data_IF_241296933674
#
_entry.id   IF_241296933674
#
_cell.length_a   1.000
_cell.length_b   1.000
_cell.length_c   1.000
_cell.angle_alpha   90.00
_cell.angle_beta   90.00
_cell.angle_gamma   90.00
#
_symmetry.space_group_name_H-M   'P 1'
#
loop_
_entity.id
_entity.type
_entity.pdbx_description
1 polymer ?
#
# COMPACT_ATOMS: atom_id res chain seq x y z
N UNK A 1 -72.07 -23.74 54.64
CA UNK A 1 -72.65 -24.66 55.76
C UNK A 1 -71.25 -25.73 55.66
N UNK A 2 -70.78 -25.89 56.19
CA UNK A 2 -69.71 -27.40 56.51
C UNK A 2 -69.48 -28.53 56.08
N UNK A 3 -68.51 -29.31 55.75
CA UNK A 3 -68.49 -30.60 56.08
C UNK A 3 -69.22 -31.85 55.32
N UNK A 4 -68.29 -32.71 55.13
CA UNK A 4 -68.18 -34.17 54.88
C UNK A 4 -66.89 -34.49 55.06
N UNK A 5 -66.57 -35.28 55.90
CA UNK A 5 -65.16 -35.89 56.52
C UNK A 5 -65.00 -37.28 55.55
N UNK A 6 -63.64 -37.58 55.48
CA UNK A 6 -62.51 -39.04 55.33
C UNK A 6 -63.24 -40.67 54.87
N UNK A 7 -62.19 -41.59 54.57
CA UNK A 7 -60.56 -41.15 55.47
C UNK A 7 -59.80 -42.14 54.07
N UNK A 8 -58.66 -42.24 54.22
CA UNK A 8 -57.71 -43.23 53.76
C UNK A 8 -57.50 -43.99 52.52
N UNK A 9 -56.43 -43.95 52.01
CA UNK A 9 -55.81 -44.39 50.66
C UNK A 9 -53.97 -44.16 50.73
N UNK A 10 -53.57 -45.37 50.69
CA UNK A 10 -52.00 -45.69 50.70
C UNK A 10 -51.38 -44.69 49.97
N UNK A 11 -50.38 -44.33 49.92
CA UNK A 11 -49.74 -43.65 49.12
C UNK A 11 -48.21 -44.71 48.90
N UNK A 12 -48.34 -44.90 47.35
CA UNK A 12 -46.64 -45.72 46.79
C UNK A 12 -45.91 -44.89 46.87
N UNK A 13 -44.53 -45.04 47.22
CA UNK A 13 -43.28 -45.19 47.46
C UNK A 13 -42.77 -44.27 45.99
N UNK A 14 -41.94 -43.28 46.03
CA UNK A 14 -41.42 -42.68 44.92
C UNK A 14 -39.62 -43.27 44.76
N UNK A 15 -39.70 -43.89 43.20
CA UNK A 15 -38.63 -44.64 43.27
C UNK A 15 -37.75 -43.27 42.51
N UNK A 16 -36.55 -43.32 43.64
CA UNK A 16 -35.10 -42.32 43.50
C UNK A 16 -34.30 -42.96 42.61
N UNK A 17 -34.47 -42.09 41.47
CA UNK A 17 -33.40 -41.63 40.51
C UNK A 17 -32.19 -41.38 41.29
N UNK A 18 -31.05 -42.51 40.57
CA UNK A 18 -29.50 -42.09 41.52
C UNK A 18 -29.22 -40.48 40.22
N UNK A 19 -29.16 -39.49 41.37
CA UNK A 19 -28.61 -38.41 41.02
C UNK A 19 -26.78 -38.70 40.37
N UNK A 20 -26.92 -38.23 38.89
CA UNK A 20 -25.85 -38.48 38.31
C UNK A 20 -25.20 -36.72 38.11
N UNK A 21 -24.08 -37.26 39.83
CA UNK A 21 -23.32 -35.63 40.30
C UNK A 21 -22.44 -35.42 39.18
N UNK A 22 -22.97 -34.66 38.38
CA UNK A 22 -21.98 -33.54 37.21
C UNK A 22 -21.66 -32.73 38.17
N UNK A 23 -20.16 -33.03 39.11
CA UNK A 23 -19.08 -32.02 39.48
C UNK A 23 -19.02 -30.47 37.91
N UNK A 24 -19.55 -29.62 38.20
CA UNK A 24 -19.66 -28.60 37.35
C UNK A 24 -18.17 -27.73 38.32
N UNK A 25 -17.29 -28.07 37.82
CA UNK A 25 -16.15 -27.30 38.23
C UNK A 25 -16.30 -25.69 37.22
N UNK A 26 -15.83 -24.86 37.85
CA UNK A 26 -16.29 -23.59 37.13
C UNK A 26 -14.67 -23.21 36.78
N UNK A 27 -13.83 -23.61 36.75
CA UNK A 27 -12.14 -23.17 36.03
C UNK A 27 -11.34 -24.45 35.57
N UNK A 28 -12.16 -25.09 34.45
CA UNK A 28 -11.04 -25.43 33.87
C UNK A 28 -10.47 -24.60 32.73
N UNK A 29 -9.72 -23.70 33.78
CA UNK A 29 -8.92 -22.85 32.92
C UNK A 29 -7.78 -23.69 31.52
N UNK A 30 -7.92 -23.86 30.67
CA UNK A 30 -7.26 -24.74 29.70
C UNK A 30 -6.13 -23.78 29.47
N UNK A 31 -5.31 -24.07 30.35
CA UNK A 31 -3.72 -23.59 30.04
C UNK A 31 -3.20 -24.93 29.33
N UNK A 32 -3.64 -24.26 28.03
CA UNK A 32 -3.07 -24.81 26.83
C UNK A 32 -1.46 -23.58 26.62
N UNK A 33 -0.39 -24.10 27.19
CA UNK A 33 0.82 -23.39 27.60
C UNK A 33 1.12 -23.67 25.64
N UNK A 34 0.41 -23.41 25.01
CA UNK A 34 1.37 -23.17 23.63
C UNK A 34 2.85 -22.12 23.93
N UNK A 35 3.48 -22.99 23.95
CA UNK A 35 4.93 -22.68 24.22
C UNK A 35 5.22 -21.76 22.69
N UNK A 36 5.59 -20.25 23.19
CA UNK A 36 5.40 -19.34 22.84
C UNK A 36 6.56 -19.71 21.48
N UNK A 37 6.28 -19.78 20.34
CA UNK A 37 7.03 -20.22 19.08
C UNK A 37 7.68 -18.95 18.39
N UNK A 38 8.70 -18.88 18.53
CA UNK A 38 9.84 -17.68 17.64
C UNK A 38 8.52 -16.95 16.30
N UNK A 39 7.85 -18.12 15.87
CA UNK A 39 6.64 -17.44 14.79
C UNK A 39 5.53 -16.61 15.42
N UNK A 40 5.02 -17.13 16.87
CA UNK A 40 4.19 -15.58 17.11
C UNK A 40 4.32 -14.76 17.28
N UNK A 41 5.83 -14.32 18.13
CA UNK A 41 6.74 -12.91 17.83
C UNK A 41 7.09 -12.29 16.52
N UNK A 42 7.28 -13.34 15.33
CA UNK A 42 7.83 -12.73 14.19
C UNK A 42 6.20 -12.26 13.76
N UNK A 43 5.38 -12.78 14.02
CA UNK A 43 3.88 -12.66 13.26
C UNK A 43 3.63 -11.07 13.91
N UNK A 44 4.26 -10.83 14.88
CA UNK A 44 3.42 -9.79 15.92
C UNK A 44 4.30 -8.55 15.24
N UNK A 45 5.62 -8.55 14.76
CA UNK A 45 6.26 -7.36 13.99
C UNK A 45 5.69 -7.15 12.71
N UNK A 46 5.17 -8.03 12.03
CA UNK A 46 4.52 -8.22 10.67
C UNK A 46 4.10 -7.35 10.37
N UNK A 47 2.46 -7.26 10.94
CA UNK A 47 1.81 -5.59 10.89
C UNK A 47 2.71 -3.88 10.52
N UNK A 48 3.73 -4.21 11.44
CA UNK A 48 4.71 -2.71 11.01
C UNK A 48 5.88 -2.92 10.05
N UNK A 49 6.04 -4.21 10.16
CA UNK A 49 7.15 -4.01 9.09
C UNK A 49 6.68 -4.08 7.74
N UNK A 50 5.37 -4.29 7.31
CA UNK A 50 4.63 -4.35 6.46
C UNK A 50 4.46 -2.83 6.45
N UNK A 51 3.72 -1.81 6.88
CA UNK A 51 3.17 -0.92 7.23
C UNK A 51 5.02 0.14 6.94
N UNK A 52 5.73 -0.29 7.23
CA UNK A 52 6.81 0.48 7.01
C UNK A 52 7.53 -0.01 5.52
N UNK A 53 7.58 -0.95 4.92
CA UNK A 53 7.88 -1.44 3.63
C UNK A 53 6.94 -0.60 2.81
N UNK A 54 5.71 -0.27 2.92
CA UNK A 54 4.62 -0.37 1.76
C UNK A 54 4.97 1.71 2.16
N UNK A 55 5.09 2.30 3.18
CA UNK A 55 5.56 3.46 2.75
C UNK A 55 6.84 3.74 2.62
N UNK A 56 7.93 3.00 2.45
CA UNK A 56 8.59 3.23 2.07
C UNK A 56 9.31 3.20 0.27
N UNK A 57 8.37 1.98 -0.33
CA UNK A 57 8.14 1.86 -1.32
C UNK A 57 7.99 2.74 -2.63
N UNK A 58 7.15 3.97 -2.42
CA UNK A 58 7.39 5.12 -3.51
C UNK A 58 8.63 6.07 -3.54
N UNK A 59 9.87 6.15 -2.38
CA UNK A 59 10.62 6.34 -1.84
C UNK A 59 11.51 6.11 -2.12
N UNK A 60 11.42 4.67 -2.27
CA UNK A 60 13.07 3.67 -2.63
C UNK A 60 12.69 3.31 -4.46
N UNK A 61 11.83 3.05 -4.96
CA UNK A 61 11.04 3.01 -6.01
C UNK A 61 11.95 4.22 -7.06
N UNK A 62 11.36 5.64 -6.56
CA UNK A 62 11.70 6.88 -7.04
C UNK A 62 13.87 6.98 -7.15
N UNK A 63 14.09 6.36 -5.87
CA UNK A 63 15.63 6.55 -5.97
C UNK A 63 16.32 5.56 -7.00
N UNK A 64 15.51 4.40 -7.40
CA UNK A 64 16.03 3.37 -8.15
C UNK A 64 15.84 3.77 -9.87
N UNK A 65 14.79 4.51 -10.19
CA UNK A 65 14.45 5.36 -11.23
C UNK A 65 14.97 6.41 -11.22
N UNK A 66 15.86 6.99 -10.48
CA UNK A 66 16.69 8.17 -10.71
C UNK A 66 17.94 7.95 -11.47
N UNK A 67 18.67 6.52 -11.91
CA UNK A 67 19.35 6.12 -12.65
C UNK A 67 19.08 6.19 -14.45
N UNK A 68 18.23 6.12 -14.52
CA UNK A 68 17.46 6.25 -16.22
C UNK A 68 17.57 7.83 -16.05
N UNK A 69 17.69 9.17 -15.43
CA UNK A 69 17.33 10.52 -15.61
C UNK A 69 18.86 10.91 -15.97
N UNK A 70 18.74 11.36 -17.41
CA UNK A 70 20.15 11.77 -18.04
C UNK A 70 19.23 13.79 -18.06
N UNK A 71 20.37 14.72 -18.22
CA UNK A 71 20.45 15.52 -18.43
C UNK A 71 22.02 16.38 -19.32
N UNK A 72 21.31 16.74 -20.65
CA UNK A 72 22.43 17.70 -21.41
C UNK A 72 23.16 18.47 -21.27
N UNK A 73 24.59 18.71 -21.53
CA UNK A 73 25.43 19.98 -21.09
C UNK A 73 26.09 19.98 -22.26
N UNK A 74 26.41 21.22 -22.50
CA UNK A 74 27.29 21.62 -23.63
C UNK A 74 28.62 21.81 -23.15
N UNK A 75 29.39 21.25 -23.95
CA UNK A 75 30.71 20.76 -23.67
C UNK A 75 31.71 21.59 -24.48
N UNK A 76 32.70 22.50 -24.15
CA UNK A 76 33.16 23.41 -25.26
C UNK A 76 34.49 22.80 -25.45
N UNK A 77 34.88 21.57 -24.89
CA UNK A 77 36.81 21.31 -24.26
C UNK A 77 36.93 20.67 -25.83
N UNK A 78 38.01 21.30 -26.39
CA UNK A 78 38.15 20.74 -27.76
C UNK A 78 37.32 21.50 -28.99
N UNK A 79 36.24 21.79 -28.70
CA UNK A 79 35.50 22.67 -29.91
C UNK A 79 36.15 23.96 -30.26
N UNK A 80 36.45 24.28 -31.98
CA UNK A 80 37.12 25.20 -32.37
C UNK A 80 36.74 26.29 -32.20
N UNK A 81 36.96 27.57 -31.92
CA UNK A 81 36.62 28.99 -31.37
C UNK A 81 35.32 29.21 -31.85
N UNK A 82 34.93 28.72 -33.26
CA UNK A 82 34.09 29.21 -33.61
C UNK A 82 32.95 27.60 -34.40
N UNK A 83 33.34 26.67 -33.79
CA UNK A 83 32.61 25.23 -33.72
C UNK A 83 31.39 25.07 -32.67
N UNK A 84 30.29 24.58 -33.03
CA UNK A 84 29.58 23.81 -32.43
C UNK A 84 29.96 22.91 -31.25
N UNK A 85 29.04 23.62 -29.78
CA UNK A 85 29.94 22.50 -28.73
C UNK A 85 29.52 21.10 -28.86
N UNK A 86 29.89 20.45 -28.61
CA UNK A 86 29.39 18.73 -28.22
C UNK A 86 28.73 18.65 -26.96
N UNK A 87 27.19 17.92 -27.04
CA UNK A 87 26.76 17.67 -26.24
C UNK A 87 26.56 16.79 -25.26
N UNK A 88 26.85 16.67 -23.94
CA UNK A 88 26.83 14.99 -23.30
C UNK A 88 26.35 15.42 -22.22
N UNK A 89 25.72 14.42 -22.06
CA UNK A 89 24.44 14.27 -21.11
C UNK A 89 25.29 13.43 -19.85
N UNK A 90 24.80 13.93 -18.27
CA UNK A 90 25.58 13.13 -17.41
C UNK A 90 24.01 12.61 -16.36
N UNK A 91 24.31 11.70 -15.55
CA UNK A 91 23.68 11.50 -14.82
C UNK A 91 23.00 12.17 -13.57
N UNK A 92 21.34 12.42 -13.50
CA UNK A 92 21.28 13.74 -12.89
C UNK A 92 21.41 13.78 -11.09
N UNK A 93 21.88 12.20 -10.58
CA UNK A 93 21.69 11.53 -9.34
C UNK A 93 23.47 11.79 -8.95
N UNK A 94 24.35 11.33 -10.10
CA UNK A 94 25.38 11.59 -10.11
C UNK A 94 26.05 12.34 -11.30
N UNK A 95 26.88 13.39 -10.52
CA UNK A 95 27.39 14.39 -12.22
C UNK A 95 28.35 13.13 -12.77
N UNK A 96 29.23 12.52 -12.13
CA UNK A 96 30.58 11.86 -12.66
C UNK A 96 30.52 10.86 -13.57
N UNK A 97 29.14 10.70 -14.09
CA UNK A 97 28.56 9.52 -14.48
C UNK A 97 28.27 10.22 -15.72
N UNK A 98 28.73 9.71 -17.24
CA UNK A 98 28.51 9.95 -18.36
C UNK A 98 27.42 8.94 -18.81
N UNK A 99 26.37 9.61 -19.32
CA UNK A 99 25.13 8.61 -19.82
C UNK A 99 25.56 7.96 -21.28
N UNK A 100 25.30 6.71 -20.96
CA UNK A 100 25.90 6.20 -22.19
C UNK A 100 27.64 5.30 -22.28
N UNK A 101 27.93 5.52 -21.44
CA UNK A 101 28.91 4.96 -20.89
C UNK A 101 28.94 3.73 -20.30
N UNK A 102 29.82 2.50 -20.19
CA UNK A 102 29.64 1.51 -19.59
C UNK A 102 29.66 1.13 -18.83
N UNK A 103 30.15 2.20 -17.56
CA UNK A 103 29.49 2.42 -15.95
C UNK A 103 28.15 2.76 -15.54
N UNK A 104 26.96 3.61 -16.76
CA UNK A 104 26.04 4.02 -16.75
C UNK A 104 25.38 2.62 -17.13
N UNK A 105 25.50 1.56 -18.12
CA UNK A 105 24.62 0.46 -18.49
C UNK A 105 24.86 -0.47 -17.51
N UNK A 106 26.11 -0.71 -16.64
CA UNK A 106 25.81 -1.68 -15.96
C UNK A 106 25.38 -1.01 -14.49
N UNK A 107 25.58 0.49 -14.16
CA UNK A 107 24.23 0.77 -13.41
C UNK A 107 22.96 0.78 -13.62
N UNK A 108 22.57 0.96 -14.61
CA UNK A 108 21.24 0.48 -14.83
C UNK A 108 20.74 -0.70 -14.98
N UNK A 109 21.48 -1.83 -15.39
CA UNK A 109 21.34 -3.36 -14.99
C UNK A 109 21.38 -3.55 -13.79
N UNK A 110 21.88 -3.23 -13.26
CA UNK A 110 21.62 -3.18 -11.30
C UNK A 110 20.15 -2.78 -11.05
N UNK A 111 20.15 -1.57 -11.51
CA UNK A 111 19.10 -1.11 -11.15
C UNK A 111 17.55 -1.25 -11.26
N UNK A 112 17.84 -1.99 -12.37
CA UNK A 112 16.19 -2.80 -13.12
C UNK A 112 16.76 -4.00 -12.39
N UNK A 113 17.03 -4.87 -11.26
CA UNK A 113 17.43 -5.81 -10.56
C UNK A 113 16.46 -5.33 -9.45
N UNK A 114 16.75 -4.37 -8.90
CA UNK A 114 16.49 -3.63 -7.58
C UNK A 114 15.08 -2.93 -8.12
N UNK A 115 14.60 -2.66 -9.65
CA UNK A 115 13.13 -2.86 -9.89
C UNK A 115 12.51 -3.69 -9.68
N UNK A 116 12.39 -4.73 -10.40
CA UNK A 116 12.19 -6.32 -10.24
C UNK A 116 12.19 -6.49 -8.83
N UNK A 117 12.69 -6.44 -7.87
CA UNK A 117 13.27 -6.64 -6.61
C UNK A 117 12.20 -6.23 -5.61
N UNK A 118 12.29 -4.68 -6.04
CA UNK A 118 11.21 -3.98 -4.75
C UNK A 118 9.92 -3.39 -5.00
N UNK A 119 9.97 -2.49 -6.34
CA UNK A 119 8.44 -1.47 -6.12
C UNK A 119 7.81 -3.44 -7.14
N UNK A 120 8.36 -3.80 -7.91
CA UNK A 120 7.40 -4.53 -8.49
C UNK A 120 7.07 -5.84 -7.93
N UNK A 121 8.04 -6.76 -6.97
CA UNK A 121 8.01 -7.96 -6.52
C UNK A 121 7.66 -7.89 -5.09
N UNK A 122 7.59 -6.59 -4.78
CA UNK A 122 6.35 -5.99 -3.07
C UNK A 122 5.10 -6.22 -3.64
N UNK A 123 5.12 -5.32 -4.75
CA UNK A 123 3.84 -5.53 -5.20
C UNK A 123 2.46 -6.42 -5.51
N UNK A 124 3.89 -7.68 -6.50
CA UNK A 124 3.33 -8.78 -6.33
C UNK A 124 3.06 -9.69 -5.45
N UNK A 125 3.65 -9.62 -4.40
CA UNK A 125 4.13 -10.32 -3.26
C UNK A 125 2.54 -10.19 -2.12
N UNK A 126 2.34 -8.58 -2.22
CA UNK A 126 0.97 -7.81 -1.45
C UNK A 126 -0.02 -8.23 -1.99
N UNK A 127 -0.57 -8.16 -3.61
CA UNK A 127 -1.34 -8.46 -4.78
C UNK A 127 -1.35 -9.81 -4.10
N UNK A 128 -0.35 -11.23 -4.49
CA UNK A 128 -0.59 -12.68 -4.03
C UNK A 128 -1.46 -12.97 -2.66
N UNK A 129 -0.83 -12.08 -1.69
CA UNK A 129 -1.46 -12.55 -0.49
C UNK A 129 -3.03 -12.29 -0.39
N UNK A 130 -3.11 -10.85 -0.63
CA UNK A 130 -4.08 -10.42 -1.05
C UNK A 130 -5.13 -11.60 -1.58
N UNK A 131 -5.03 -11.93 -2.84
CA UNK A 131 -6.23 -12.83 -3.63
C UNK A 131 -5.98 -13.86 -3.01
N UNK A 132 -4.78 -14.69 -2.51
CA UNK A 132 -4.55 -15.90 -1.93
C UNK A 132 -6.08 -16.11 -0.19
N UNK A 133 -5.44 -14.89 0.33
CA UNK A 133 -5.89 -15.09 1.38
C UNK A 133 -7.74 -14.32 0.94
N UNK A 134 -8.14 -14.04 0.04
CA UNK A 134 -9.60 -13.11 -0.18
C UNK A 134 -10.71 -13.74 0.33
N UNK A 135 -10.59 -15.30 0.63
CA UNK A 135 -12.07 -15.68 1.24
C UNK A 135 -12.18 -15.67 2.66
N UNK A 136 -11.08 -15.34 3.35
CA UNK A 136 -10.50 -14.79 4.88
C UNK A 136 -11.11 -13.31 4.99
N UNK A 137 -10.32 -12.45 4.20
CA UNK A 137 -10.76 -11.32 4.44
C UNK A 137 -12.31 -10.78 3.93
N UNK A 138 -12.23 -11.29 3.29
CA UNK A 138 -13.92 -10.95 2.71
C UNK A 138 -15.10 -11.58 3.74
N UNK A 139 -14.75 -12.47 4.33
CA UNK A 139 -15.54 -13.16 5.97
C UNK A 139 -15.48 -12.70 6.30
N UNK A 140 -14.29 -11.63 6.85
CA UNK A 140 -13.59 -10.50 8.35
C UNK A 140 -12.83 -11.32 9.21
N UNK A 141 -12.63 -13.13 8.88
CA UNK A 141 -11.79 -13.63 9.61
C UNK A 141 -10.77 -14.36 9.34
N UNK A 142 -9.29 -13.18 9.18
CA UNK A 142 -8.02 -13.47 9.06
C UNK A 142 -7.57 -14.66 10.44
N UNK A 143 -7.80 -15.66 9.84
CA UNK A 143 -6.79 -17.18 10.48
C UNK A 143 -5.68 -17.31 10.50
N UNK A 144 -4.71 -17.02 8.91
CA UNK A 144 -3.63 -16.83 9.07
C UNK A 144 -2.88 -15.99 9.52
N UNK A 145 -1.22 -15.92 10.29
CA UNK A 145 -0.84 -14.35 10.33
C UNK A 145 -0.35 -13.41 9.41
N UNK A 146 -0.56 -13.85 8.21
CA UNK A 146 -0.03 -13.28 7.12
C UNK A 146 -1.31 -12.59 6.54
N UNK A 147 -2.69 -12.96 6.86
CA UNK A 147 -4.07 -12.17 6.34
C UNK A 147 -4.22 -11.44 7.75
N UNK A 148 -3.66 -12.05 8.81
CA UNK A 148 -3.84 -10.74 10.12
C UNK A 148 -3.19 -9.78 10.14
N UNK A 149 -1.89 -9.89 9.30
CA UNK A 149 -0.69 -8.36 8.84
C UNK A 149 -2.01 -7.44 7.81
N UNK A 150 -1.68 -8.16 7.07
CA UNK A 150 -2.54 -7.60 5.56
C UNK A 150 -3.93 -7.32 6.03
N UNK A 151 -5.03 -7.63 6.76
CA UNK A 151 -5.91 -6.96 7.60
C UNK A 151 -5.73 -5.77 8.39
N UNK A 152 -4.32 -5.87 9.18
CA UNK A 152 -3.92 -4.60 9.65
C UNK A 152 -4.17 -3.27 8.71
N UNK A 153 -3.56 -3.83 7.89
CA UNK A 153 -2.94 -2.43 6.70
C UNK A 153 -4.97 -2.18 5.96
N UNK A 154 -5.48 -3.05 5.82
CA UNK A 154 -6.53 -3.06 4.94
C UNK A 154 -8.08 -3.08 5.98
N UNK A 155 -7.02 -2.79 7.36
CA UNK A 155 -8.54 -3.04 8.61
C UNK A 155 -9.51 -1.00 8.39
N UNK A 156 -9.25 -0.51 7.76
CA UNK A 156 -9.65 1.16 7.43
C UNK A 156 -11.08 1.05 6.60
N UNK A 157 -10.76 0.03 5.28
CA UNK A 157 -11.68 -0.38 4.38
C UNK A 157 -12.94 -0.91 4.39
N UNK A 158 -13.90 -1.16 3.76
CA UNK A 158 -15.39 -1.54 3.86
C UNK A 158 -14.62 -3.27 3.40
N UNK A 159 -15.10 -4.52 3.53
CA UNK A 159 -14.64 -5.70 3.01
C UNK A 159 -15.00 -6.07 1.46
N UNK A 160 -16.04 -5.27 0.71
CA UNK A 160 -16.04 -5.20 -0.44
C UNK A 160 -14.89 -4.55 -1.32
N UNK A 161 -14.39 -3.25 -0.58
CA UNK A 161 -12.91 -2.55 -0.94
C UNK A 161 -11.61 -2.55 0.05
N UNK A 162 -11.36 -4.24 -0.14
CA UNK A 162 -10.10 -4.71 0.42
C UNK A 162 -8.69 -4.58 -0.09
N UNK A 163 -8.81 -4.64 -1.76
CA UNK A 163 -8.23 -4.12 -2.88
C UNK A 163 -7.80 -2.83 -2.75
N UNK A 164 -8.19 -2.02 -2.10
CA UNK A 164 -8.10 -0.45 -2.20
C UNK A 164 -7.06 -0.21 -1.91
N UNK A 165 -6.28 -0.31 -1.09
CA UNK A 165 -5.16 0.04 -0.35
C UNK A 165 -3.82 -0.41 -1.54
N UNK A 166 -4.17 -1.25 -2.54
CA UNK A 166 -3.49 -1.64 -3.98
C UNK A 166 -3.54 -0.57 -4.81
N UNK A 167 -4.54 -0.20 -5.45
CA UNK A 167 -5.05 1.22 -5.42
C UNK A 167 -4.26 1.94 -5.30
N UNK A 168 -4.23 2.34 -4.05
CA UNK A 168 -3.95 3.83 -3.38
C UNK A 168 -2.39 3.92 -3.45
N UNK A 169 -1.52 2.46 -3.19
CA UNK A 169 -0.30 2.14 -3.04
C UNK A 169 0.36 2.19 -4.58
N UNK A 170 -0.37 1.83 -5.53
CA UNK A 170 -0.47 2.08 -7.39
C UNK A 170 -0.22 3.39 -7.98
N UNK A 171 -0.81 4.13 -7.47
CA UNK A 171 -1.03 5.86 -7.53
C UNK A 171 -0.11 6.58 -7.18
N UNK A 172 0.97 5.75 -5.59
CA UNK A 172 1.31 6.63 -5.06
C UNK A 172 3.01 6.23 -5.74
N UNK A 173 3.14 4.67 -6.24
CA UNK A 173 4.25 4.67 -7.21
C UNK A 173 4.37 4.50 -8.57
N UNK A 174 2.98 4.88 -9.32
CA UNK A 174 2.78 5.91 -10.60
C UNK A 174 3.31 7.28 -10.70
N UNK A 175 2.49 7.95 -9.55
CA UNK A 175 2.71 9.51 -9.28
C UNK A 175 4.45 9.84 -8.99
N UNK A 176 4.99 9.30 -7.56
CA UNK A 176 6.19 9.93 -7.43
C UNK A 176 7.48 8.86 -8.14
N UNK A 177 7.20 7.43 -8.54
CA UNK A 177 7.95 6.52 -9.33
C UNK A 177 8.06 6.90 -10.50
N UNK A 178 6.89 6.17 -11.32
CA UNK A 178 7.23 5.77 -12.64
C UNK A 178 7.20 7.49 -13.86
N UNK A 179 6.64 8.45 -13.12
CA UNK A 179 6.94 9.75 -13.50
C UNK A 179 8.20 9.93 -13.40
N UNK A 180 9.09 9.25 -13.04
CA UNK A 180 10.77 9.82 -13.26
C UNK A 180 11.25 8.97 -13.90
N UNK A 181 10.71 8.26 -14.90
CA UNK A 181 11.20 7.10 -16.28
C UNK A 181 11.01 8.42 -17.21
N UNK A 182 9.88 8.87 -17.26
CA UNK A 182 9.77 10.38 -18.25
C UNK A 182 10.97 11.11 -18.20
N UNK A 183 11.93 11.53 -19.12
CA UNK A 183 12.94 12.39 -18.88
C UNK A 183 12.38 13.72 -18.85
N UNK A 184 13.61 14.30 -18.12
CA UNK A 184 12.88 15.98 -17.85
C UNK A 184 12.56 16.62 -19.28
N UNK A 185 13.37 16.13 -20.12
CA UNK A 185 13.31 16.66 -21.34
C UNK A 185 11.57 16.97 -21.60
N UNK A 186 11.04 16.32 -21.27
CA UNK A 186 9.61 16.00 -21.77
C UNK A 186 8.32 16.24 -20.60
N UNK A 187 8.66 17.54 -20.14
CA UNK A 187 8.10 17.55 -18.36
C UNK A 187 6.24 17.87 -19.08
N UNK A 188 5.92 18.63 -19.86
CA UNK A 188 4.87 18.57 -20.01
C UNK A 188 3.55 16.67 -19.97
N UNK A 189 4.88 16.30 -20.76
CA UNK A 189 4.04 14.99 -20.91
C UNK A 189 4.07 13.98 -19.30
N UNK A 190 5.24 14.16 -18.44
CA UNK A 190 5.36 14.30 -16.39
C UNK A 190 4.18 14.65 -15.89
N UNK A 191 3.62 16.05 -16.22
CA UNK A 191 3.00 16.57 -15.66
C UNK A 191 1.31 16.27 -16.33
N UNK A 192 1.16 16.29 -17.12
CA UNK A 192 -0.37 15.28 -17.66
C UNK A 192 -0.74 13.84 -17.50
N UNK A 193 0.73 13.18 -17.31
CA UNK A 193 0.63 11.94 -16.30
C UNK A 193 0.41 11.78 -15.15
N UNK A 194 1.05 12.90 -14.60
CA UNK A 194 0.53 12.89 -13.05
C UNK A 194 -0.90 13.35 -12.89
N UNK A 195 -1.77 14.36 -13.81
CA UNK A 195 -2.90 14.83 -13.45
C UNK A 195 -3.85 13.42 -13.99
N UNK A 196 -3.77 12.91 -15.10
CA UNK A 196 -4.05 11.77 -15.53
C UNK A 196 -4.64 10.56 -14.23
N UNK A 197 -3.43 10.72 -13.79
CA UNK A 197 -3.60 9.39 -12.46
C UNK A 197 -4.41 10.28 -11.88
N UNK A 198 -4.14 11.08 -11.57
CA UNK A 198 -4.69 11.53 -9.85
C UNK A 198 -6.12 12.04 -10.20
N UNK A 199 -6.88 12.25 -11.50
CA UNK A 199 -7.94 12.66 -11.76
C UNK A 199 -8.85 11.03 -11.72
N UNK A 200 -8.48 9.98 -12.33
CA UNK A 200 -8.93 8.70 -12.83
C UNK A 200 -8.70 8.22 -11.08
N UNK A 201 -7.89 8.78 -9.93
CA UNK A 201 -8.27 8.02 -8.41
C UNK A 201 -8.74 8.99 -7.92
N UNK A 202 -9.34 9.98 -8.09
CA UNK A 202 -10.31 11.23 -7.49
C UNK A 202 -11.91 10.51 -7.71
N UNK A 203 -11.81 10.40 -9.02
CA UNK A 203 -13.29 9.76 -9.49
C UNK A 203 -13.29 8.65 -8.76
N UNK A 204 -12.32 7.23 -9.23
CA UNK A 204 -12.96 5.83 -8.59
C UNK A 204 -13.05 6.56 -6.58
N UNK A 205 -12.27 7.39 -6.50
CA UNK A 205 -12.59 7.07 -4.48
C UNK A 205 -13.93 8.04 -4.29
N UNK A 206 -14.23 8.79 -5.12
CA UNK A 206 -15.11 9.50 -5.07
C UNK A 206 -16.70 8.49 -5.61
N UNK A 207 -16.80 7.79 -6.21
CA UNK A 207 -17.96 6.74 -6.77
C UNK A 207 -18.02 5.89 -5.48
N UNK A 208 -16.31 5.13 -5.30
CA UNK A 208 -16.39 3.98 -4.13
C UNK A 208 -16.82 4.24 -3.01
N UNK A 209 -16.06 5.02 -2.40
CA UNK A 209 -16.45 6.08 -1.13
C UNK A 209 -15.77 4.13 -0.05
N UNK A 210 -14.09 3.86 -0.33
CA UNK A 210 -14.35 2.66 0.25
C UNK A 210 -13.72 2.70 1.33
N UNK A 211 -13.64 3.64 1.91
CA UNK A 211 -13.43 3.97 3.82
C UNK A 211 -14.41 3.65 4.39
N UNK A 212 -14.49 2.76 6.10
CA UNK A 212 -16.15 2.58 6.40
C UNK A 212 -16.28 3.82 6.86
N UNK A 213 -15.26 4.84 7.27
CA UNK A 213 -16.20 6.09 8.18
C UNK A 213 -16.09 7.43 7.11
N UNK A 214 -16.81 8.22 7.39
CA UNK A 214 -16.67 8.98 5.88
C UNK A 214 -15.64 10.04 5.67
N UNK A 215 -15.52 10.34 7.26
CA UNK A 215 -14.17 11.29 7.40
C UNK A 215 -12.92 10.74 6.68
N UNK A 216 -12.81 9.54 6.80
CA UNK A 216 -11.60 9.26 6.01
C UNK A 216 -11.86 9.28 4.50
N UNK A 217 -13.07 9.06 4.19
CA UNK A 217 -12.90 9.23 2.72
C UNK A 217 -13.30 10.70 2.22
N UNK A 218 -13.44 11.12 3.15
CA UNK A 218 -13.43 12.65 3.01
C UNK A 218 -11.83 13.62 3.08
N UNK A 219 -11.26 13.13 3.63
CA UNK A 219 -9.51 13.37 4.14
C UNK A 219 -9.24 12.98 2.67
N UNK A 220 -9.07 11.65 2.25
CA UNK A 220 -8.75 10.95 1.11
C UNK A 220 -8.77 11.83 -0.06
N UNK A 221 -10.44 12.38 -0.15
CA UNK A 221 -10.83 13.03 -1.65
C UNK A 221 -9.93 14.40 -1.36
N UNK A 222 -10.46 15.24 -0.50
CA UNK A 222 -9.19 16.27 0.12
C UNK A 222 -8.14 16.47 -0.36
N UNK A 223 -7.19 15.59 0.08
CA UNK A 223 -5.55 15.07 0.17
C UNK A 223 -5.51 14.93 -1.76
N UNK A 224 -6.34 14.47 -2.55
CA UNK A 224 -5.95 13.73 -4.12
C UNK A 224 -6.52 15.09 -4.39
N UNK A 225 -7.80 15.92 -4.33
CA UNK A 225 -8.03 17.56 -4.60
C UNK A 225 -6.51 18.37 -4.76
N UNK A 226 -5.93 18.13 -3.32
CA UNK A 226 -4.89 19.17 -3.35
C UNK A 226 -3.81 18.57 -4.04
N UNK A 227 -3.22 17.21 -4.26
CA UNK A 227 -3.05 16.96 -5.35
C UNK A 227 -2.90 17.39 -6.83
N UNK A 228 -3.93 17.13 -7.44
CA UNK A 228 -4.77 18.04 -8.25
C UNK A 228 -4.27 19.20 -8.74
N UNK A 229 -4.82 20.42 -7.35
CA UNK A 229 -4.39 21.35 -7.55
C UNK A 229 -2.83 21.87 -7.41
N UNK A 230 -1.84 20.97 -7.03
CA UNK A 230 -0.80 20.91 -6.85
C UNK A 230 0.43 21.05 -8.10
N UNK A 231 -0.60 19.87 -9.24
CA UNK A 231 -0.16 19.38 -10.18
C UNK A 231 -0.46 20.51 -11.45
N UNK A 232 -1.56 21.28 -11.40
CA UNK A 232 -2.43 22.47 -12.12
C UNK A 232 -1.35 23.41 -12.13
N UNK A 233 -1.29 24.16 -10.32
CA UNK A 233 -0.56 24.88 -10.49
C UNK A 233 1.06 24.86 -10.69
N UNK A 234 1.48 24.02 -10.94
CA UNK A 234 2.68 23.87 -11.74
C UNK A 234 3.11 24.01 -12.99
N UNK A 235 2.06 22.90 -13.75
CA UNK A 235 1.38 23.25 -15.02
C UNK A 235 1.45 24.73 -15.27
N UNK A 236 0.79 25.34 -14.61
CA UNK A 236 0.57 27.16 -15.13
C UNK A 236 2.01 27.91 -14.80
N UNK A 237 2.56 27.30 -13.99
CA UNK A 237 4.19 27.87 -13.51
C UNK A 237 4.75 27.90 -14.70
N UNK A 238 4.75 26.68 -15.17
CA UNK A 238 5.42 26.30 -16.13
C UNK A 238 5.30 26.75 -18.06
N UNK A 239 3.98 27.12 -17.58
CA UNK A 239 3.69 27.46 -19.19
C UNK A 239 3.66 28.97 -18.99
N UNK A 240 4.02 29.38 -17.73
CA UNK A 240 3.97 31.15 -18.13
C UNK A 240 5.32 31.41 -18.01
N UNK A 241 6.33 30.52 -17.25
CA UNK A 241 7.65 30.43 -17.30
C UNK A 241 7.97 30.31 -18.67
N UNK A 242 7.43 29.83 -19.94
CA UNK A 242 7.63 29.73 -21.40
C UNK A 242 7.43 30.49 -21.83
N UNK A 243 6.22 31.00 -21.93
CA UNK A 243 5.96 32.49 -22.44
C UNK A 243 7.06 33.65 -22.04
N UNK A 244 7.23 33.47 -21.16
CA UNK A 244 8.92 34.72 -20.71
C UNK A 244 9.68 34.61 -21.66
N UNK A 245 10.30 33.31 -22.34
CA UNK A 245 11.18 33.13 -23.08
C UNK A 245 11.13 33.40 -24.41
N UNK A 246 10.14 33.57 -24.73
CA UNK A 246 9.31 33.92 -25.94
C UNK A 246 9.27 35.54 -26.14
N UNK A 247 9.25 36.08 -24.98
CA UNK A 247 8.90 37.87 -25.33
C UNK A 247 10.67 38.29 -25.15
#
# INVERSE_FOLDING_TARGET
GAAATRPHGSRPELTSRPSRSSKWTPFASDKTTFGSSKWDKLFSFLPIALLVIFTFLPSVARTIFSSWVCVPYDNYEGAAPDGEPEVVAYLWSDPRIVCGSDAHTELKSVALVFVMMWPVGMMGLFVFVLVYNRRELHSGKAVSGFAKAVRCLTGGYKNEYYWWEVIEVTRRLAVCGWVVLIQPKYIFYRLIFCIGISILCLVATAVALPCKRPEDNFLSIFAQTTLLFSFGACTLVKILAAADVTD
#
